data_IF_314127545744
#
_entry.id   IF_314127545744
#
_cell.length_a   1.000
_cell.length_b   1.000
_cell.length_c   1.000
_cell.angle_alpha   90.00
_cell.angle_beta   90.00
_cell.angle_gamma   90.00
#
_symmetry.space_group_name_H-M   'P 1'
#
loop_
_entity.id
_entity.type
_entity.pdbx_description
1 polymer ?
#
# COMPACT_ATOMS: atom_id res chain seq x y z
N UNK A 1 7.49 -4.88 -10.39
CA UNK A 1 7.96 -3.89 -11.74
C UNK A 1 7.89 -3.92 -12.95
N UNK A 2 7.05 -4.31 -13.37
CA UNK A 2 6.68 -4.30 -14.78
C UNK A 2 5.59 -2.92 -14.79
N UNK A 3 5.14 -2.81 -13.67
CA UNK A 3 3.70 -2.29 -13.43
C UNK A 3 4.13 -0.42 -13.58
N UNK A 4 5.83 -0.33 -13.04
CA UNK A 4 6.33 0.99 -12.76
C UNK A 4 6.39 1.90 -14.44
N UNK A 5 6.75 1.17 -14.91
CA UNK A 5 7.48 1.45 -16.40
C UNK A 5 6.64 2.21 -17.50
N UNK A 6 4.97 1.39 -17.24
CA UNK A 6 3.67 1.04 -18.26
C UNK A 6 3.33 2.77 -17.77
N UNK A 7 4.01 3.64 -16.68
CA UNK A 7 2.98 4.68 -16.10
C UNK A 7 2.85 6.11 -16.79
N UNK A 8 4.02 6.49 -17.80
CA UNK A 8 4.01 7.54 -18.32
C UNK A 8 3.13 7.97 -19.40
N UNK A 9 2.22 7.41 -19.97
CA UNK A 9 1.81 7.71 -21.04
C UNK A 9 -0.07 8.00 -20.46
N UNK A 10 -0.16 7.96 -19.18
CA UNK A 10 -1.46 7.85 -19.20
C UNK A 10 -2.39 8.41 -17.93
N UNK A 11 -3.12 9.45 -17.50
CA UNK A 11 -3.29 10.36 -17.05
C UNK A 11 -4.60 10.00 -15.86
N UNK A 12 -5.33 9.22 -16.48
CA UNK A 12 -6.80 7.95 -15.49
C UNK A 12 -6.07 7.22 -14.59
N UNK A 13 -4.98 6.81 -15.45
CA UNK A 13 -4.13 5.34 -14.56
C UNK A 13 -3.19 5.74 -13.41
N UNK A 14 -2.62 7.44 -13.63
CA UNK A 14 -2.07 7.65 -11.94
C UNK A 14 -3.02 7.89 -11.46
N UNK A 15 -4.40 8.69 -11.02
CA UNK A 15 -4.88 8.56 -9.75
C UNK A 15 -5.01 6.81 -9.17
N UNK A 16 -5.51 6.55 -10.16
CA UNK A 16 -5.81 4.68 -9.88
C UNK A 16 -3.96 3.84 -9.09
N UNK A 17 -3.04 4.50 -9.69
CA UNK A 17 -1.53 4.03 -9.87
C UNK A 17 -1.23 4.55 -7.74
N UNK A 18 -1.96 5.76 -7.76
CA UNK A 18 -1.31 6.41 -6.70
C UNK A 18 -2.12 5.61 -5.66
N UNK A 19 -3.11 5.20 -5.41
CA UNK A 19 -3.77 4.02 -4.33
C UNK A 19 -3.10 3.19 -4.26
N UNK A 20 -2.60 2.07 -5.31
CA UNK A 20 -1.99 0.71 -5.30
C UNK A 20 -0.51 1.28 -4.80
N UNK A 21 0.15 2.62 -5.07
CA UNK A 21 1.61 2.60 -4.37
C UNK A 21 1.39 3.04 -3.21
N UNK A 22 0.33 3.48 -2.60
CA UNK A 22 0.40 3.87 -1.33
C UNK A 22 -0.12 2.40 -0.48
N UNK A 23 -1.02 1.74 -1.10
CA UNK A 23 -1.36 0.30 -0.36
C UNK A 23 0.05 -0.46 -0.25
N UNK A 24 0.84 -0.68 -1.47
CA UNK A 24 2.52 -1.19 -1.60
C UNK A 24 3.27 -0.63 -0.15
N UNK A 25 3.20 0.73 -0.26
CA UNK A 25 3.82 1.24 1.16
C UNK A 25 3.75 0.58 2.04
N UNK A 26 2.32 1.05 2.36
CA UNK A 26 1.55 0.56 3.63
C UNK A 26 1.63 -1.02 4.21
N UNK A 27 1.79 -1.74 3.36
CA UNK A 27 1.89 -3.11 3.58
C UNK A 27 3.72 -3.42 3.22
N UNK A 28 4.40 -3.09 2.99
CA UNK A 28 6.02 -2.88 3.25
C UNK A 28 6.23 -2.28 4.39
N UNK A 29 5.65 -1.63 5.18
CA UNK A 29 5.73 -1.31 6.35
C UNK A 29 5.49 -1.76 7.17
N UNK A 30 4.07 -2.39 7.48
CA UNK A 30 3.23 -3.50 8.50
C UNK A 30 4.62 -4.53 7.89
N UNK A 31 5.25 -4.90 6.94
CA UNK A 31 5.68 -6.31 6.54
C UNK A 31 7.45 -6.31 7.31
N UNK A 32 7.77 -4.77 7.17
CA UNK A 32 8.87 -4.35 7.76
C UNK A 32 9.11 -4.53 9.31
N UNK A 33 8.06 -3.94 9.85
CA UNK A 33 7.34 -4.06 11.39
C UNK A 33 7.25 -5.13 12.05
N UNK A 34 6.44 -5.88 11.23
CA UNK A 34 6.21 -7.73 11.78
C UNK A 34 7.57 -8.14 11.70
N UNK A 35 8.68 -7.91 10.59
CA UNK A 35 10.03 -8.82 10.40
C UNK A 35 10.94 -8.72 11.85
N UNK A 36 10.65 -7.23 12.39
CA UNK A 36 11.72 -6.52 13.15
C UNK A 36 11.52 -6.82 14.78
N UNK A 37 9.67 -6.90 14.70
CA UNK A 37 8.98 -7.97 15.89
C UNK A 37 9.65 -9.35 16.38
N UNK A 38 9.71 -10.13 15.08
CA UNK A 38 9.64 -11.18 15.05
C UNK A 38 11.49 -11.63 15.41
N UNK A 39 12.29 -10.69 14.71
CA UNK A 39 13.67 -10.82 15.38
C UNK A 39 14.46 -10.37 16.40
N UNK A 40 13.65 -9.60 17.21
CA UNK A 40 13.50 -9.03 18.62
C UNK A 40 13.00 -10.02 19.37
N UNK A 41 11.82 -10.76 18.97
CA UNK A 41 11.51 -11.86 19.79
C UNK A 41 12.45 -12.68 19.68
N UNK A 42 12.71 -13.73 18.61
CA UNK A 42 13.83 -14.61 18.62
C UNK A 42 15.11 -14.13 19.08
N UNK A 43 15.15 -13.21 19.25
CA UNK A 43 16.86 -13.12 19.85
C UNK A 43 16.69 -13.39 21.50
N UNK A 44 15.35 -12.67 21.92
CA UNK A 44 14.97 -12.35 23.11
C UNK A 44 15.21 -14.61 23.45
N UNK A 45 14.21 -14.81 23.02
CA UNK A 45 14.00 -16.93 23.36
C UNK A 45 15.58 -17.03 23.03
N UNK A 46 16.42 -16.84 22.43
CA UNK A 46 17.99 -17.52 22.04
C UNK A 46 18.89 -17.15 23.39
N UNK A 47 18.53 -15.98 24.00
CA UNK A 47 19.27 -15.18 24.86
C UNK A 47 18.96 -15.66 26.19
N UNK A 48 18.37 -16.57 26.24
CA UNK A 48 16.91 -16.93 27.44
C UNK A 48 17.05 -15.97 28.49
N UNK A 49 16.28 -14.81 28.29
CA UNK A 49 15.98 -13.36 28.57
C UNK A 49 14.35 -13.69 29.05
N UNK A 50 13.74 -15.04 29.18
CA UNK A 50 12.73 -15.07 29.68
C UNK A 50 11.77 -14.46 30.95
N UNK A 51 12.78 -13.32 32.06
CA UNK A 51 12.72 -13.04 33.41
C UNK A 51 12.65 -11.20 33.62
N UNK A 52 13.20 -10.96 32.03
CA UNK A 52 13.59 -9.21 32.74
C UNK A 52 12.53 -8.52 32.52
N UNK A 53 11.21 -8.33 33.18
CA UNK A 53 10.44 -7.46 33.85
C UNK A 53 10.77 -6.12 32.68
N UNK A 54 10.32 -5.97 31.78
CA UNK A 54 10.39 -4.45 31.06
C UNK A 54 9.30 -3.64 31.36
N UNK A 55 9.36 -2.26 31.37
CA UNK A 55 8.86 -1.67 31.63
C UNK A 55 7.39 -1.57 30.37
N UNK A 56 5.89 -1.31 30.68
CA UNK A 56 5.10 -1.03 29.71
C UNK A 56 5.05 -0.26 29.05
N UNK A 57 5.88 0.92 29.41
CA UNK A 57 6.15 1.89 28.23
C UNK A 57 7.11 1.77 27.38
N UNK A 58 7.93 1.29 27.18
CA UNK A 58 9.09 0.58 26.81
C UNK A 58 8.45 -0.54 25.34
N UNK A 59 7.48 -1.12 26.02
CA UNK A 59 6.65 -2.16 25.09
C UNK A 59 6.18 -0.93 23.89
N UNK A 60 5.87 0.11 24.13
CA UNK A 60 4.16 0.75 23.70
C UNK A 60 5.38 1.91 22.72
N UNK A 61 6.33 2.16 23.27
CA UNK A 61 7.40 2.76 22.47
C UNK A 61 8.18 2.30 21.60
N UNK A 62 8.07 0.67 21.34
CA UNK A 62 8.86 0.14 20.50
C UNK A 62 8.57 0.57 19.05
N UNK A 63 9.34 0.76 18.25
CA UNK A 63 9.45 1.20 16.39
C UNK A 63 8.71 0.58 15.82
N UNK A 64 8.22 -0.64 15.97
CA UNK A 64 7.24 -1.69 15.18
C UNK A 64 5.55 -1.10 15.84
N UNK A 65 5.41 -0.99 17.15
CA UNK A 65 4.24 -0.76 17.92
C UNK A 65 3.66 0.80 17.26
N UNK A 66 4.80 1.59 17.12
CA UNK A 66 4.24 2.91 16.55
C UNK A 66 4.30 2.87 15.25
N UNK A 67 4.96 2.32 14.13
CA UNK A 67 4.20 1.84 12.84
C UNK A 67 2.90 1.25 12.64
N UNK A 68 2.72 0.27 13.57
CA UNK A 68 1.46 -0.32 13.95
C UNK A 68 0.23 1.09 14.28
N UNK A 69 0.07 1.59 14.98
CA UNK A 69 -0.87 2.25 15.01
C UNK A 69 -1.22 3.48 14.16
N UNK A 70 -0.35 3.94 13.08
CA UNK A 70 -0.28 4.24 12.28
C UNK A 70 -0.78 3.68 10.94
N UNK A 71 -0.12 2.55 10.42
CA UNK A 71 -0.30 1.68 9.65
C UNK A 71 -1.40 1.21 9.42
N UNK A 72 -1.97 0.46 10.53
CA UNK A 72 -3.35 0.00 11.20
C UNK A 72 -4.75 0.96 10.51
N UNK A 73 -4.84 2.01 10.35
CA UNK A 73 -5.58 3.26 10.20
C UNK A 73 -5.38 3.66 8.55
N UNK A 74 -3.93 3.62 7.94
CA UNK A 74 -3.88 3.52 6.81
C UNK A 74 -4.35 2.75 5.45
N UNK A 75 -4.25 1.08 6.08
CA UNK A 75 -4.49 -0.11 5.62
C UNK A 75 -6.15 0.06 5.75
N UNK A 76 -6.85 -0.07 6.49
CA UNK A 76 -8.09 0.10 6.68
C UNK A 76 -8.77 1.66 5.56
N UNK A 77 -8.27 2.35 5.31
CA UNK A 77 -8.65 3.67 4.38
C UNK A 77 -8.29 3.17 2.50
N UNK A 78 -7.01 2.25 2.54
CA UNK A 78 -5.97 2.14 1.24
C UNK A 78 -7.33 0.90 0.34
N UNK A 79 -7.70 0.00 0.98
CA UNK A 79 -8.61 -0.72 1.45
C UNK A 79 -9.99 -0.61 0.85
N UNK A 80 -10.65 0.31 1.92
CA UNK A 80 -12.02 0.80 1.47
C UNK A 80 -11.69 1.77 -0.12
N UNK A 81 -10.87 2.41 -0.36
CA UNK A 81 -10.68 3.36 -1.60
C UNK A 81 -10.45 2.19 -2.58
N UNK A 82 -9.67 0.78 -2.72
CA UNK A 82 -9.62 -0.05 -3.76
C UNK A 82 -10.74 -0.72 -3.96
N UNK A 83 -11.70 -1.06 -2.85
CA UNK A 83 -13.31 -1.33 -2.86
C UNK A 83 -14.08 -0.48 -3.65
N UNK A 84 -14.22 0.94 -3.12
CA UNK A 84 -15.03 1.36 -4.12
C UNK A 84 -14.62 1.83 -5.33
N UNK A 85 -13.57 1.93 -5.86
CA UNK A 85 -12.44 1.74 -7.05
C UNK A 85 -13.58 0.15 -7.93
N UNK A 86 -13.11 -0.39 -7.28
CA UNK A 86 -13.83 -1.88 -7.91
C UNK A 86 -14.87 -1.96 -8.44
N UNK A 87 -15.93 -1.75 -6.97
CA UNK A 87 -17.37 -1.50 -7.53
C UNK A 87 -17.92 -0.55 -8.15
N UNK A 88 -17.26 0.73 -8.82
CA UNK A 88 -17.32 1.52 -9.66
C UNK A 88 -17.59 1.13 -11.06
N UNK A 89 -15.95 0.51 -11.25
CA UNK A 89 -15.62 -0.36 -12.56
C UNK A 89 -16.28 -1.27 -12.87
N UNK A 90 -17.15 -2.26 -11.97
CA UNK A 90 -18.10 -3.48 -12.08
C UNK A 90 -19.33 -2.51 -12.60
N UNK A 91 -19.94 -1.77 -11.31
CA UNK A 91 -21.35 -1.19 -11.83
C UNK A 91 -21.35 -0.37 -12.96
N UNK A 92 -20.44 0.57 -13.52
CA UNK A 92 -20.32 1.13 -14.61
C UNK A 92 -19.33 0.79 -15.66
N UNK A 93 -19.52 -0.09 -16.40
CA UNK A 93 -18.76 -0.64 -17.29
C UNK A 93 -18.37 -0.15 -18.60
N UNK A 94 -19.59 0.63 -19.03
CA UNK A 94 -19.82 1.44 -20.45
C UNK A 94 -19.27 3.16 -20.00
N UNK A 95 -19.27 2.96 -19.14
CA UNK A 95 -18.10 4.47 -18.99
C UNK A 95 -17.61 4.24 -18.39
N UNK A 96 -16.54 3.25 -17.57
CA UNK A 96 -15.38 3.23 -17.77
C UNK A 96 -14.93 2.91 -19.33
N UNK A 97 -14.89 2.32 -19.68
CA UNK A 97 -14.46 1.86 -21.21
C UNK A 97 -14.67 3.22 -22.14
N UNK A 98 -15.47 3.90 -21.92
CA UNK A 98 -15.93 4.94 -23.07
C UNK A 98 -14.32 6.35 -22.63
N UNK A 99 -14.17 6.37 -21.44
CA UNK A 99 -13.30 7.06 -21.25
C UNK A 99 -11.60 6.72 -21.39
N UNK A 100 -11.58 5.34 -21.21
CA UNK A 100 -10.22 4.78 -21.22
C UNK A 100 -9.95 4.70 -23.03
N UNK A 101 -11.22 4.57 -23.85
CA UNK A 101 -10.85 4.93 -25.48
C UNK A 101 -10.44 6.01 -25.74
N UNK A 102 -11.12 7.13 -24.90
CA UNK A 102 -10.64 8.55 -25.59
C UNK A 102 -9.21 8.96 -25.10
N UNK A 103 -8.96 8.43 -23.94
CA UNK A 103 -7.09 8.87 -23.44
C UNK A 103 -6.11 7.66 -24.42
N UNK A 104 -6.99 6.87 -25.20
CA UNK A 104 -6.19 5.79 -25.53
C UNK A 104 -5.73 6.64 -27.31
N UNK A 105 -6.93 6.97 -27.67
CA UNK A 105 -6.62 8.22 -28.69
C UNK A 105 -6.17 9.06 -28.81
N UNK A 106 -6.32 10.18 -27.80
CA UNK A 106 -5.34 11.33 -27.56
C UNK A 106 -3.45 10.80 -27.45
N UNK A 107 -3.35 9.74 -26.89
CA UNK A 107 -1.61 9.15 -27.13
C UNK A 107 -1.86 8.48 -27.88
N UNK A 108 -2.51 7.84 -28.91
CA UNK A 108 -2.00 7.70 -30.88
C UNK A 108 -1.68 8.95 -31.24
N UNK A 109 -2.59 10.17 -31.38
CA UNK A 109 -2.67 11.52 -32.11
C UNK A 109 -1.23 12.23 -31.56
N UNK A 110 -1.00 12.11 -30.09
CA UNK A 110 -0.08 13.10 -29.34
C UNK A 110 1.53 12.07 -29.91
N UNK A 111 1.34 11.07 -29.90
CA UNK A 111 2.73 10.37 -31.11
C UNK A 111 2.83 9.98 -32.52
N UNK A 112 2.10 10.50 -32.77
CA UNK A 112 1.96 10.72 -34.69
C UNK A 112 2.53 12.12 -35.06
N UNK A 113 2.42 13.34 -34.43
CA UNK A 113 3.37 14.62 -34.58
C UNK A 113 4.46 14.68 -33.55
#
# INVERSE_FOLDING_TARGET
MLGVAAVESSQLLRARYTVLLFEFVVNASMGFAAFTSGIYRFCILLGGGTNEKRSRRYCILMPWNLLGIWAEPMMGVVMLALSVDRVLAVSFPLWYYKKMLLLQRCQVIDKLC
#
